data_IF_386832711709
#
_entry.id   IF_386832711709
#
_cell.length_a   1.000
_cell.length_b   1.000
_cell.length_c   1.000
_cell.angle_alpha   90.00
_cell.angle_beta   90.00
_cell.angle_gamma   90.00
#
_symmetry.space_group_name_H-M   'P 1'
#
loop_
_entity.id
_entity.type
_entity.pdbx_description
1 polymer ?
#
# COMPACT_ATOMS: atom_id res chain seq x y z
N UNK A 1 -32.67 51.85 -18.50
CA UNK A 1 -32.10 52.00 -17.34
C UNK A 1 -31.64 50.58 -17.07
N UNK A 2 -30.48 49.47 -16.71
CA UNK A 2 -30.26 47.93 -16.95
C UNK A 2 -30.40 47.24 -15.36
N UNK A 3 -30.90 46.45 -15.75
CA UNK A 3 -31.49 45.43 -14.95
C UNK A 3 -29.66 45.17 -13.94
N UNK A 4 -30.51 44.98 -12.68
CA UNK A 4 -29.43 44.20 -11.90
C UNK A 4 -29.04 43.17 -12.09
N UNK A 5 -27.66 42.67 -12.28
CA UNK A 5 -27.17 41.36 -12.47
C UNK A 5 -26.60 40.91 -11.31
N UNK A 6 -27.26 39.70 -10.91
CA UNK A 6 -26.82 39.09 -9.97
C UNK A 6 -25.29 38.17 -10.05
N UNK A 7 -24.33 38.70 -9.37
CA UNK A 7 -23.30 37.50 -9.14
C UNK A 7 -23.23 36.91 -8.04
N UNK A 8 -23.87 35.86 -8.86
CA UNK A 8 -23.92 34.63 -7.98
C UNK A 8 -22.02 34.11 -8.40
N UNK A 9 -21.36 34.27 -7.77
CA UNK A 9 -19.45 33.95 -8.32
C UNK A 9 -19.70 32.34 -8.06
N UNK A 10 -19.02 32.33 -9.60
CA UNK A 10 -19.09 31.17 -9.44
C UNK A 10 -18.02 30.32 -8.59
N UNK A 11 -18.39 30.03 -7.59
CA UNK A 11 -18.23 28.49 -6.70
C UNK A 11 -18.32 27.14 -7.48
N UNK A 12 -17.97 27.18 -8.50
CA UNK A 12 -17.50 26.27 -9.26
C UNK A 12 -16.28 25.31 -7.75
N UNK A 13 -17.28 24.73 -7.26
CA UNK A 13 -16.88 23.70 -6.64
C UNK A 13 -16.06 23.21 -7.15
N UNK A 14 -14.49 22.98 -6.92
CA UNK A 14 -13.54 21.85 -7.52
C UNK A 14 -14.18 20.72 -6.98
N UNK A 15 -15.00 20.04 -7.63
CA UNK A 15 -15.38 18.48 -7.18
C UNK A 15 -14.07 17.57 -7.39
N UNK A 16 -13.13 17.97 -5.84
CA UNK A 16 -12.26 17.56 -6.28
C UNK A 16 -12.48 15.83 -6.17
N UNK A 17 -12.06 15.23 -7.50
CA UNK A 17 -11.94 13.93 -7.96
C UNK A 17 -11.61 13.00 -7.03
N UNK A 18 -11.35 12.34 -6.20
CA UNK A 18 -11.09 11.53 -4.98
C UNK A 18 -10.97 10.55 -5.62
N UNK A 19 -9.44 9.55 -5.93
CA UNK A 19 -9.33 8.19 -6.29
C UNK A 19 -9.86 7.40 -5.09
N UNK A 20 -10.92 6.69 -5.63
CA UNK A 20 -11.50 5.38 -4.53
C UNK A 20 -10.69 4.87 -3.67
N UNK A 21 -10.90 5.29 -2.36
CA UNK A 21 -10.05 4.06 -1.77
C UNK A 21 -10.41 2.82 -1.55
N UNK A 22 -11.50 2.20 -1.27
CA UNK A 22 -11.71 0.85 -1.83
C UNK A 22 -11.33 -0.08 -3.15
N UNK A 23 -11.27 1.02 -4.11
CA UNK A 23 -10.47 0.61 -5.59
C UNK A 23 -9.31 0.10 -5.32
N UNK A 24 -8.32 1.30 -4.44
CA UNK A 24 -7.12 0.91 -4.28
C UNK A 24 -6.71 -0.16 -3.25
N UNK A 25 -7.13 0.08 -2.65
CA UNK A 25 -7.57 -1.25 -1.34
C UNK A 25 -7.35 -2.93 -2.11
N UNK A 26 -8.41 -3.00 -3.04
CA UNK A 26 -8.97 -4.02 -3.74
C UNK A 26 -7.81 -4.34 -4.60
N UNK A 27 -7.10 -3.65 -4.94
CA UNK A 27 -5.93 -3.80 -6.23
C UNK A 27 -5.11 -4.41 -5.05
N UNK A 28 -4.66 -3.73 -3.91
CA UNK A 28 -3.28 -3.96 -2.97
C UNK A 28 -3.98 -5.33 -2.55
N UNK A 29 -5.80 -5.69 -2.05
CA UNK A 29 -5.65 -7.28 -1.81
C UNK A 29 -5.54 -8.41 -2.40
N UNK A 30 -5.87 -7.95 -4.23
CA UNK A 30 -5.66 -8.79 -5.02
C UNK A 30 -3.96 -9.33 -5.17
N UNK A 31 -3.07 -8.27 -5.23
CA UNK A 31 -1.51 -8.55 -5.17
C UNK A 31 -1.19 -9.26 -3.68
N UNK A 32 -1.32 -8.77 -2.64
CA UNK A 32 -0.98 -9.98 -1.70
C UNK A 32 -1.75 -11.17 -1.84
N UNK A 33 -3.06 -11.46 -2.15
CA UNK A 33 -3.16 -13.00 -2.33
C UNK A 33 -2.68 -13.95 -3.73
N UNK A 34 -1.99 -13.29 -4.45
CA UNK A 34 -1.71 -13.64 -5.75
C UNK A 34 -0.12 -13.91 -4.67
N UNK A 35 0.70 -12.83 -4.46
CA UNK A 35 1.78 -12.95 -3.67
C UNK A 35 1.65 -14.25 -2.42
N UNK A 36 0.51 -14.64 -1.69
CA UNK A 36 0.66 -15.65 -1.16
C UNK A 36 0.86 -17.11 -1.50
N UNK A 37 0.23 -17.07 -3.06
CA UNK A 37 0.21 -18.58 -4.11
C UNK A 37 1.29 -18.60 -4.66
N UNK A 38 2.55 -17.65 -4.18
CA UNK A 38 3.47 -18.00 -5.27
C UNK A 38 4.61 -19.25 -4.37
N UNK A 39 5.15 -19.98 -4.86
CA UNK A 39 6.41 -21.13 -4.50
C UNK A 39 7.46 -20.24 -3.85
N UNK A 40 8.20 -21.04 -3.17
CA UNK A 40 9.53 -20.66 -2.39
C UNK A 40 10.61 -20.64 -3.26
N UNK A 41 11.34 -19.62 -3.09
CA UNK A 41 12.42 -19.58 -3.96
C UNK A 41 13.65 -18.88 -3.23
N UNK A 42 14.32 -19.62 -3.39
CA UNK A 42 16.15 -19.01 -3.03
C UNK A 42 16.42 -17.72 -3.09
N UNK A 43 16.26 -17.52 -4.67
CA UNK A 43 16.91 -16.17 -5.47
C UNK A 43 15.93 -14.87 -4.92
N UNK A 44 14.44 -15.35 -4.93
CA UNK A 44 13.89 -14.26 -4.67
C UNK A 44 13.67 -14.15 -2.78
N UNK A 45 13.31 -12.65 -2.35
CA UNK A 45 12.38 -12.65 -1.03
C UNK A 45 11.67 -13.65 -0.61
N UNK A 46 11.62 -13.63 0.60
CA UNK A 46 10.62 -14.68 0.96
C UNK A 46 9.12 -13.76 1.03
N UNK A 47 8.46 -14.13 0.42
CA UNK A 47 6.42 -13.90 0.04
C UNK A 47 6.02 -12.65 1.23
N UNK A 48 6.46 -13.25 2.58
CA UNK A 48 6.08 -12.17 3.54
C UNK A 48 7.09 -10.78 3.43
N UNK A 49 8.10 -11.04 2.87
CA UNK A 49 8.52 -9.42 2.51
C UNK A 49 8.05 -9.00 1.64
N UNK A 50 7.73 -9.55 0.21
CA UNK A 50 6.91 -9.36 -0.84
C UNK A 50 5.43 -8.12 -0.05
N UNK A 51 4.69 -9.06 0.61
CA UNK A 51 3.66 -8.60 1.16
C UNK A 51 3.76 -7.19 1.86
N UNK A 52 4.65 -7.63 2.85
CA UNK A 52 5.43 -6.33 3.55
C UNK A 52 5.50 -4.93 3.34
N UNK A 53 6.24 -4.93 1.98
CA UNK A 53 6.70 -4.15 0.85
C UNK A 53 5.36 -3.33 0.42
N UNK A 54 4.52 -4.07 -0.12
CA UNK A 54 3.07 -3.67 -0.42
C UNK A 54 2.10 -3.08 0.66
N UNK A 55 2.30 -3.64 1.90
CA UNK A 55 1.82 -2.92 3.02
C UNK A 55 1.99 -2.02 3.09
N UNK A 56 3.30 -1.75 3.17
CA UNK A 56 3.94 -0.51 3.02
C UNK A 56 3.21 0.69 2.25
N UNK A 57 3.57 0.43 0.93
CA UNK A 57 3.27 1.20 -0.31
C UNK A 57 1.59 1.42 0.34
N UNK A 58 0.90 0.59 0.31
CA UNK A 58 -0.51 0.69 0.94
C UNK A 58 -0.49 1.75 2.21
N UNK A 59 0.44 2.14 3.05
CA UNK A 59 -0.20 3.08 4.23
C UNK A 59 0.62 4.16 3.69
N UNK A 60 1.40 4.22 2.36
CA UNK A 60 2.08 5.67 1.94
C UNK A 60 0.36 6.56 1.05
N UNK A 61 -0.18 5.30 0.38
CA UNK A 61 -1.11 5.95 -0.20
C UNK A 61 -2.24 6.35 0.68
N UNK A 62 -2.54 5.55 2.01
CA UNK A 62 -3.29 5.84 2.79
C UNK A 62 -3.14 7.37 3.36
N UNK A 63 -1.75 7.60 3.29
CA UNK A 63 -1.64 9.20 4.16
C UNK A 63 -1.64 10.52 2.79
N UNK A 64 -1.60 10.01 1.40
CA UNK A 64 -1.63 10.87 0.67
C UNK A 64 -0.56 11.09 -0.02
N UNK A 65 0.93 9.97 0.03
CA UNK A 65 2.14 9.95 -0.30
C UNK A 65 2.25 9.14 -1.41
N UNK A 66 2.06 9.32 -2.57
CA UNK A 66 1.64 8.61 -3.76
C UNK A 66 3.29 8.51 -4.44
N UNK A 67 4.27 9.61 -4.24
CA UNK A 67 5.64 9.35 -4.82
C UNK A 67 6.78 8.44 -4.06
N UNK A 68 6.71 7.89 -2.52
CA UNK A 68 6.75 7.11 -1.63
C UNK A 68 6.32 5.60 -1.87
N UNK A 69 5.06 5.66 -1.91
CA UNK A 69 4.63 4.29 -2.87
C UNK A 69 4.56 3.98 -4.03
N UNK A 70 4.99 4.96 -5.24
CA UNK A 70 5.38 4.54 -6.33
C UNK A 70 6.48 3.61 -6.27
N UNK A 71 7.81 4.21 -6.01
CA UNK A 71 9.29 3.84 -5.50
C UNK A 71 9.21 2.54 -5.08
N UNK A 72 8.00 2.36 -3.96
CA UNK A 72 8.00 0.89 -3.51
C UNK A 72 7.47 -0.15 -4.76
N UNK A 73 6.71 0.43 -4.92
CA UNK A 73 5.89 -0.71 -6.04
C UNK A 73 6.81 -0.93 -7.46
N UNK A 74 7.85 0.20 -7.57
CA UNK A 74 8.44 -0.03 -9.01
C UNK A 74 9.59 -1.45 -8.39
N UNK A 75 10.37 -1.21 -7.07
CA UNK A 75 11.12 -1.80 -6.25
C UNK A 75 10.87 -3.33 -5.88
N UNK A 76 9.43 -3.30 -5.53
CA UNK A 76 8.97 -4.85 -5.91
C UNK A 76 8.47 -5.04 -7.32
N UNK A 77 8.60 -4.60 -8.57
CA UNK A 77 8.35 -5.28 -9.30
C UNK A 77 10.33 -5.35 -9.72
N UNK A 78 10.64 -4.88 -9.69
CA UNK A 78 12.78 -5.20 -10.17
C UNK A 78 12.60 -6.79 -9.32
N UNK A 79 12.27 -6.98 -8.25
CA UNK A 79 12.35 -8.51 -7.04
C UNK A 79 11.43 -9.23 -7.81
N UNK A 80 10.24 -8.97 -8.66
CA UNK A 80 9.70 -10.16 -9.50
C UNK A 80 9.93 -10.07 -10.75
N UNK A 81 10.66 -9.45 -11.51
CA UNK A 81 11.56 -9.66 -12.84
C UNK A 81 12.03 -10.87 -13.07
N UNK A 82 12.37 -11.68 -12.18
CA UNK A 82 13.45 -12.76 -12.06
C UNK A 82 13.05 -14.11 -13.18
N UNK A 83 11.98 -13.58 -13.70
CA UNK A 83 11.08 -14.51 -14.88
C UNK A 83 11.57 -16.14 -15.48
N UNK A 84 10.99 -16.61 -14.11
CA UNK A 84 11.32 -18.02 -14.14
C UNK A 84 9.28 -19.16 -13.76
N UNK A 85 8.51 -18.25 -13.89
CA UNK A 85 6.91 -19.01 -13.12
C UNK A 85 6.26 -17.78 -13.96
N UNK A 86 5.07 -18.39 -14.44
CA UNK A 86 4.01 -18.18 -15.27
C UNK A 86 3.17 -17.17 -14.07
N UNK A 87 3.07 -17.55 -13.10
CA UNK A 87 2.59 -17.43 -12.11
C UNK A 87 3.51 -15.56 -11.39
N UNK A 88 4.73 -15.30 -11.45
CA UNK A 88 5.32 -14.51 -11.22
C UNK A 88 5.19 -13.39 -12.56
N UNK A 89 5.06 -14.02 -13.55
CA UNK A 89 5.04 -13.07 -14.80
C UNK A 89 3.69 -12.54 -14.63
N UNK A 90 2.36 -12.99 -14.36
CA UNK A 90 1.09 -12.37 -14.23
C UNK A 90 1.15 -11.66 -12.71
N UNK A 91 1.90 -11.81 -12.11
CA UNK A 91 1.56 -11.04 -10.80
C UNK A 91 2.61 -9.95 -11.29
N UNK A 92 3.69 -9.91 -11.97
CA UNK A 92 4.61 -8.51 -12.41
C UNK A 92 3.44 -7.48 -13.67
N UNK A 93 3.01 -8.17 -13.83
CA UNK A 93 2.13 -7.69 -14.98
C UNK A 93 0.88 -6.47 -14.30
N UNK A 94 0.32 -7.35 -13.31
CA UNK A 94 -0.56 -6.77 -12.67
C UNK A 94 -0.52 -6.04 -11.90
N UNK A 95 1.00 -5.88 -11.26
CA UNK A 95 1.78 -4.61 -10.17
C UNK A 95 2.13 -3.65 -11.29
N UNK A 96 2.28 -3.77 -12.59
CA UNK A 96 2.44 -2.61 -13.51
C UNK A 96 1.70 -2.06 -13.93
N UNK A 97 0.38 -2.84 -14.10
CA UNK A 97 -1.40 -2.07 -13.99
C UNK A 97 -1.39 -1.34 -13.47
N UNK A 98 -1.10 -1.79 -11.67
CA UNK A 98 -1.32 -0.77 -10.72
C UNK A 98 -0.71 0.05 -10.47
N UNK A 99 0.79 0.35 -10.84
CA UNK A 99 1.54 1.16 -10.91
C UNK A 99 1.19 2.37 -11.96
N UNK A 100 1.17 2.06 -12.74
CA UNK A 100 0.26 2.84 -14.11
C UNK A 100 -0.92 3.42 -13.35
N UNK A 101 -1.81 2.56 -12.64
CA UNK A 101 -3.14 3.41 -12.91
C UNK A 101 -2.63 4.45 -11.70
N UNK A 102 -1.80 4.13 -10.81
CA UNK A 102 -1.72 5.32 -9.53
C UNK A 102 -0.70 6.68 -10.36
N UNK A 103 0.14 6.39 -11.14
CA UNK A 103 0.41 7.20 -11.69
C UNK A 103 -0.38 7.99 -12.68
N UNK A 104 -1.20 7.69 -13.11
CA UNK A 104 -2.02 8.42 -13.71
C UNK A 104 -3.56 9.01 -12.96
N UNK A 105 -2.93 8.78 -11.99
CA UNK A 105 -4.39 9.41 -10.71
C UNK A 105 -3.39 10.06 -9.54
N UNK A 106 -2.27 10.55 -9.89
CA UNK A 106 -1.58 10.34 -8.49
C UNK A 106 -2.29 12.12 -8.04
N UNK A 107 -2.79 12.89 -9.05
CA UNK A 107 -3.50 14.32 -8.42
C UNK A 107 -4.77 13.99 -7.42
N UNK A 108 -5.10 12.47 -7.91
CA UNK A 108 -6.45 12.33 -7.00
C UNK A 108 -6.30 11.87 -5.99
N UNK A 109 -5.02 11.38 -5.45
CA UNK A 109 -4.63 11.05 -3.75
C UNK A 109 -4.44 11.74 -3.03
N UNK A 110 -5.43 11.44 -2.33
CA UNK A 110 -5.57 12.61 -1.03
C UNK A 110 -5.14 12.04 0.23
N UNK A 111 -4.93 12.76 1.14
CA UNK A 111 -4.82 12.24 2.85
C UNK A 111 -6.09 11.24 3.09
N UNK A 112 -6.43 9.82 2.60
CA UNK A 112 -7.55 9.06 3.10
C UNK A 112 -7.34 9.33 4.93
N UNK A 113 -6.45 9.15 5.03
CA UNK A 113 -6.55 9.01 6.58
C UNK A 113 -7.20 10.07 7.22
N UNK A 114 -6.35 11.11 7.10
CA UNK A 114 -7.10 12.94 7.57
C UNK A 114 -8.84 12.42 7.34
N UNK A 115 -9.36 12.09 5.85
CA UNK A 115 -10.57 12.61 5.76
C UNK A 115 -11.16 11.50 6.78
N UNK A 116 -10.81 10.41 6.78
CA UNK A 116 -11.80 9.30 7.60
C UNK A 116 -12.00 9.67 9.15
N UNK A 117 -10.83 10.65 9.59
CA UNK A 117 -10.73 11.01 10.96
C UNK A 117 -11.99 12.09 10.86
N UNK A 118 -11.68 12.63 9.94
CA UNK A 118 -13.07 14.11 10.21
C UNK A 118 -14.23 13.80 9.22
N UNK A 119 -14.32 12.31 8.92
CA UNK A 119 -16.04 12.06 8.27
C UNK A 119 -16.05 12.04 7.19
N UNK A 120 -15.30 12.40 6.22
CA UNK A 120 -15.21 12.69 5.25
C UNK A 120 -15.11 11.68 4.26
N UNK A 121 -16.17 11.69 2.66
CA UNK A 121 -15.97 10.63 1.92
C UNK A 121 -14.39 10.51 1.54
N UNK A 122 -14.33 8.89 1.98
CA UNK A 122 -13.01 8.62 1.33
C UNK A 122 -13.15 7.35 0.20
N UNK A 123 -14.64 7.29 -0.69
CA UNK A 123 -14.95 6.44 -1.54
C UNK A 123 -16.30 7.18 -2.12
N UNK A 124 -16.34 6.24 -3.40
CA UNK A 124 -17.53 7.14 -4.61
C UNK A 124 -18.92 6.13 -4.08
N UNK A 125 -18.73 4.98 -3.33
CA UNK A 125 -19.64 4.21 -2.99
C UNK A 125 -20.35 4.45 -1.95
N UNK A 126 -21.42 4.37 -2.08
CA UNK A 126 -22.99 4.66 -1.06
C UNK A 126 -22.82 3.36 -0.04
N UNK A 127 -22.03 2.49 0.04
CA UNK A 127 -21.86 1.19 0.88
C UNK A 127 -20.79 1.27 2.37
N UNK A 128 -21.33 2.88 2.65
CA UNK A 128 -20.01 3.23 3.71
C UNK A 128 -19.95 2.51 4.78
N UNK A 129 -21.13 1.95 5.44
CA UNK A 129 -21.02 1.25 6.84
C UNK A 129 -19.89 -0.11 7.05
N UNK A 130 -20.36 -1.00 6.57
CA UNK A 130 -19.85 -2.38 6.49
C UNK A 130 -18.48 -2.48 5.96
N UNK A 131 -18.46 -1.85 4.94
CA UNK A 131 -16.80 -2.37 4.45
C UNK A 131 -15.48 -1.66 4.96
N UNK A 132 -15.77 -0.10 5.54
CA UNK A 132 -14.39 0.56 6.29
C UNK A 132 -14.38 -0.35 7.58
N UNK A 133 -15.24 -1.07 8.51
CA UNK A 133 -14.09 -1.77 9.35
C UNK A 133 -13.15 -3.03 8.96
N UNK A 134 -13.53 -3.68 8.04
CA UNK A 134 -12.59 -4.57 7.73
C UNK A 134 -11.21 -4.45 6.92
N UNK A 135 -11.57 -3.11 6.02
CA UNK A 135 -10.34 -2.52 5.58
C UNK A 135 -9.16 -1.77 6.75
N UNK A 136 -9.95 -1.36 8.05
CA UNK A 136 -8.94 0.08 8.80
C UNK A 136 -8.90 -1.19 9.63
N UNK A 137 -9.21 -2.38 10.20
CA UNK A 137 -8.60 -3.01 11.33
C UNK A 137 -7.65 -4.25 11.48
N UNK A 138 -7.19 -4.01 10.15
CA UNK A 138 -6.04 -4.72 9.60
C UNK A 138 -4.73 -3.78 9.57
N UNK A 139 -4.95 -2.11 9.84
CA UNK A 139 -3.79 -0.99 9.29
C UNK A 139 -3.51 -0.31 10.66
N UNK A 140 -4.39 -0.60 11.31
CA UNK A 140 -4.41 0.51 12.45
C UNK A 140 -2.77 -0.30 13.74
N UNK A 141 -2.97 -1.79 13.78
CA UNK A 141 -1.69 -2.18 14.11
C UNK A 141 -0.54 -2.61 13.70
N UNK A 142 0.69 -1.33 13.75
CA UNK A 142 1.89 -1.62 14.39
C UNK A 142 1.98 -0.52 15.29
N UNK A 143 2.05 -1.66 16.48
CA UNK A 143 3.38 -1.29 17.40
C UNK A 143 4.20 -1.71 17.37
N UNK A 144 5.16 -0.51 18.02
CA UNK A 144 6.64 -0.48 17.57
C UNK A 144 7.20 -1.36 18.68
N UNK A 145 8.37 -1.89 18.07
CA UNK A 145 9.58 -3.04 18.79
C UNK A 145 10.58 -3.37 18.04
N UNK A 146 11.72 -2.32 18.31
CA UNK A 146 12.92 -2.21 17.99
C UNK A 146 13.34 -3.33 18.98
N UNK A 147 14.56 -4.25 18.44
CA UNK A 147 14.87 -5.20 19.35
C UNK A 147 16.24 -5.46 18.11
N UNK A 148 17.42 -4.91 18.72
CA UNK A 148 18.66 -5.06 18.13
C UNK A 148 19.04 -6.55 18.68
N UNK A 149 19.14 -7.67 17.85
CA UNK A 149 20.05 -8.73 18.42
C UNK A 149 20.73 -9.03 17.52
N UNK A 150 22.34 -8.78 17.41
CA UNK A 150 23.41 -9.58 17.16
C UNK A 150 23.31 -10.79 16.68
N UNK A 151 23.29 -11.73 15.82
CA UNK A 151 23.73 -12.73 15.67
C UNK A 151 25.33 -12.78 15.08
N UNK A 152 26.07 -12.95 16.80
CA UNK A 152 27.29 -13.46 16.73
C UNK A 152 27.57 -14.80 17.23
N UNK A 153 28.55 -15.30 16.75
CA UNK A 153 28.55 -16.84 16.33
C UNK A 153 29.20 -17.64 17.58
N UNK A 154 28.92 -18.82 17.61
CA UNK A 154 29.44 -19.73 19.45
C UNK A 154 31.13 -20.22 19.02
N UNK A 155 32.03 -19.55 19.19
CA UNK A 155 32.49 -20.76 19.30
C UNK A 155 33.25 -20.64 21.11
N UNK A 156 32.76 -21.53 21.56
CA UNK A 156 33.24 -22.48 22.70
C UNK A 156 34.84 -23.00 22.75
N UNK A 157 35.80 -22.81 23.32
CA UNK A 157 37.09 -23.08 23.30
C UNK A 157 37.59 -22.79 24.86
N UNK A 158 37.90 -24.03 25.29
CA UNK A 158 37.99 -24.20 26.71
C UNK A 158 37.63 -24.44 28.25
N UNK A 159 37.72 -24.82 29.26
CA UNK A 159 38.02 -25.57 29.75
C UNK A 159 38.45 -25.74 31.25
N UNK A 160 38.15 -26.95 31.94
CA UNK A 160 38.38 -27.48 33.70
C UNK A 160 37.63 -27.61 34.16
N UNK A 161 37.18 -29.19 34.96
CA UNK A 161 37.39 -29.58 36.01
C UNK A 161 36.40 -29.94 37.13
N UNK A 162 35.79 -30.77 38.09
CA UNK A 162 36.73 -31.29 39.07
C UNK A 162 37.64 -32.97 38.55
N UNK A 163 38.75 -33.32 39.07
CA UNK A 163 38.98 -33.33 40.10
C UNK A 163 40.59 -33.06 40.29
#
# INVERSE_FOLDING_TARGET
>A
MRRAELDFGDYGERVLRVLDWFHVAMRVQNLEQMMKGLPDRDERPCVDTLIDALRIAKWHLWHGCPYPALQRLERLGWELATDDSPEEARLLARLEEFIGYLENNQRFIVNYGDRYRHGEPITSSFVESAVNQVVSKRFVKRQHGVATGSCARPSAGEDVRPE
#
